data_IF_155194187325
#
_entry.id   IF_155194187325
#
_cell.length_a   1.000
_cell.length_b   1.000
_cell.length_c   1.000
_cell.angle_alpha   90.00
_cell.angle_beta   90.00
_cell.angle_gamma   90.00
#
_symmetry.space_group_name_H-M   'P 1'
#
loop_
_entity.id
_entity.type
_entity.pdbx_description
1 polymer ?
#
# COMPACT_ATOMS: atom_id res chain seq x y z
N UNK A 1 9.40 12.60 -8.59
CA UNK A 1 10.01 12.56 -7.10
C UNK A 1 9.15 13.34 -6.06
N UNK A 2 8.18 13.50 -5.23
CA UNK A 2 8.06 14.50 -4.17
C UNK A 2 9.19 15.66 -4.11
N UNK A 3 8.84 17.17 -4.46
CA UNK A 3 9.46 18.69 -3.84
C UNK A 3 9.89 18.51 -2.77
N UNK A 4 9.38 17.45 -1.61
CA UNK A 4 9.09 17.82 -0.15
C UNK A 4 10.17 16.82 0.38
N UNK A 5 10.01 15.99 -0.45
CA UNK A 5 11.45 14.75 0.15
C UNK A 5 12.85 15.20 0.55
N UNK A 6 13.47 15.02 2.00
CA UNK A 6 14.50 15.54 2.44
C UNK A 6 15.31 14.39 2.37
N UNK A 7 14.99 13.09 1.64
CA UNK A 7 15.80 11.79 1.69
C UNK A 7 15.67 11.67 3.50
N UNK A 8 15.41 12.09 4.24
CA UNK A 8 14.90 11.26 5.55
C UNK A 8 13.58 11.01 6.15
N UNK A 9 12.86 12.51 5.52
CA UNK A 9 11.64 12.45 5.97
C UNK A 9 11.15 13.14 5.00
N UNK A 10 9.25 13.50 5.03
CA UNK A 10 8.68 14.80 4.37
C UNK A 10 9.08 15.91 4.95
N UNK A 11 9.69 17.20 4.82
CA UNK A 11 9.96 18.90 5.31
C UNK A 11 9.09 19.49 5.07
N UNK A 12 8.04 19.08 5.04
CA UNK A 12 7.22 19.94 4.74
C UNK A 12 5.45 19.83 6.22
N UNK A 13 6.05 19.44 7.25
CA UNK A 13 5.22 19.65 8.35
C UNK A 13 4.42 20.82 8.38
N UNK A 14 4.80 21.61 8.22
CA UNK A 14 3.91 22.93 8.27
C UNK A 14 3.16 23.14 7.39
N UNK A 15 3.50 22.70 6.31
CA UNK A 15 2.79 23.41 5.10
C UNK A 15 2.57 21.86 3.81
N UNK A 16 1.78 20.91 4.73
CA UNK A 16 1.48 19.50 4.08
C UNK A 16 0.63 20.29 2.87
N UNK A 17 0.57 19.66 1.57
CA UNK A 17 0.00 19.81 0.56
C UNK A 17 -1.56 18.74 0.64
N UNK A 18 -2.84 19.21 0.37
CA UNK A 18 -3.54 18.73 0.76
C UNK A 18 -3.84 17.35 0.62
N UNK A 19 -3.49 17.02 -0.88
CA UNK A 19 -2.55 15.62 -0.67
C UNK A 19 -2.39 14.83 0.07
N UNK A 20 -1.13 15.40 0.68
CA UNK A 20 -0.36 14.72 1.43
C UNK A 20 -1.19 14.89 3.15
N UNK A 21 -2.14 15.45 3.42
CA UNK A 21 -3.06 15.65 4.84
C UNK A 21 -4.16 14.82 4.34
N UNK A 22 -4.45 14.35 3.22
CA UNK A 22 -5.84 13.12 3.06
C UNK A 22 -4.93 12.20 2.77
N UNK A 23 -3.48 11.50 2.35
CA UNK A 23 -3.00 10.78 2.61
C UNK A 23 -2.18 10.14 3.40
N UNK A 24 -2.84 9.06 4.04
CA UNK A 24 -1.50 8.71 5.59
C UNK A 24 -0.67 7.66 4.87
N UNK A 25 0.82 8.13 4.29
CA UNK A 25 1.56 7.64 4.10
C UNK A 25 2.22 6.13 5.38
N UNK A 26 2.12 4.66 5.56
CA UNK A 26 1.72 4.10 6.41
C UNK A 26 3.17 4.04 6.67
N UNK A 27 4.66 4.20 6.05
CA UNK A 27 5.97 3.91 6.68
C UNK A 27 6.33 5.60 7.52
N UNK A 28 5.40 6.48 7.54
CA UNK A 28 5.59 7.73 8.78
C UNK A 28 4.80 6.84 10.17
N UNK A 29 3.73 6.34 9.63
CA UNK A 29 2.86 6.06 11.07
C UNK A 29 3.13 4.89 11.55
N UNK A 30 4.00 3.85 10.88
CA UNK A 30 4.23 2.57 11.67
C UNK A 30 6.07 2.93 11.53
N UNK A 31 6.55 3.21 13.00
CA UNK A 31 7.88 2.82 12.89
C UNK A 31 8.40 1.92 12.85
N UNK A 32 8.25 0.70 12.76
CA UNK A 32 8.91 -0.84 12.69
C UNK A 32 9.00 -0.92 11.06
N UNK A 33 8.53 0.14 10.36
CA UNK A 33 8.48 -0.13 8.94
C UNK A 33 10.39 0.17 8.35
N UNK A 34 10.68 -0.84 7.12
CA UNK A 34 12.18 -0.47 6.71
C UNK A 34 12.45 0.64 5.75
N UNK A 35 13.01 1.23 5.44
CA UNK A 35 13.92 2.07 4.89
C UNK A 35 13.29 1.86 3.46
N UNK A 36 13.31 0.85 3.27
CA UNK A 36 13.03 0.23 1.69
C UNK A 36 11.40 0.75 1.14
N UNK A 37 10.27 0.67 2.68
CA UNK A 37 9.24 1.37 2.28
C UNK A 37 8.76 3.24 2.24
N UNK A 38 10.35 3.58 2.15
CA UNK A 38 10.66 5.01 2.02
C UNK A 38 10.14 5.53 0.52
N UNK A 39 8.76 6.53 0.16
CA UNK A 39 8.56 6.60 -1.05
C UNK A 39 9.35 7.39 -1.92
N UNK A 40 10.57 7.67 -1.53
CA UNK A 40 11.78 8.50 -2.11
C UNK A 40 12.64 7.32 -2.81
N UNK A 41 12.77 5.75 -2.17
CA UNK A 41 13.60 4.86 -2.39
C UNK A 41 12.35 3.90 -3.53
N UNK A 42 11.41 3.60 -2.90
CA UNK A 42 10.36 2.76 -3.41
C UNK A 42 9.96 3.16 -4.88
N UNK A 43 9.92 4.35 -4.66
CA UNK A 43 8.89 5.32 -5.81
C UNK A 43 7.79 4.84 -5.65
N UNK A 44 6.91 4.11 -4.84
CA UNK A 44 5.70 3.69 -3.87
C UNK A 44 5.32 4.77 -3.10
N UNK A 45 4.11 5.17 -2.85
CA UNK A 45 3.46 4.89 -1.24
C UNK A 45 2.61 4.06 -0.93
N UNK A 46 2.68 3.65 0.39
CA UNK A 46 2.07 2.67 0.52
C UNK A 46 1.03 3.41 1.81
N UNK A 47 -0.42 3.17 1.75
CA UNK A 47 -1.57 3.50 2.54
C UNK A 47 -2.44 2.20 3.36
N UNK A 48 -2.88 2.78 3.91
CA UNK A 48 -3.94 1.86 4.76
C UNK A 48 -5.37 2.55 4.05
N UNK A 49 -6.44 1.90 3.07
CA UNK A 49 -7.34 2.23 2.81
C UNK A 49 -8.60 1.25 3.33
N UNK A 50 -10.12 1.63 3.47
CA UNK A 50 -11.43 1.00 3.24
C UNK A 50 -11.81 1.04 1.70
N UNK A 51 -11.76 -0.42 1.12
CA UNK A 51 -12.55 -0.72 -0.09
C UNK A 51 -13.40 -1.23 -0.81
N UNK A 52 -14.90 -0.70 -1.32
CA UNK A 52 -15.72 -1.38 -1.23
C UNK A 52 -15.66 -2.33 -2.41
N UNK A 53 -16.11 -3.47 -2.60
CA UNK A 53 -16.55 -4.95 -3.11
C UNK A 53 -16.53 -4.89 -4.75
N UNK A 54 -17.19 -3.47 -5.15
CA UNK A 54 -17.62 -3.17 -6.41
C UNK A 54 -16.13 -3.24 -6.97
N UNK A 55 -14.95 -2.93 -6.38
CA UNK A 55 -13.58 -2.86 -6.82
C UNK A 55 -12.60 -3.78 -7.11
N UNK A 56 -13.62 -5.24 -7.18
CA UNK A 56 -13.10 -6.41 -7.59
C UNK A 56 -13.93 -7.38 -6.80
N UNK A 57 -14.36 -8.24 -7.74
CA UNK A 57 -15.45 -9.48 -6.76
C UNK A 57 -15.16 -10.44 -6.07
N UNK A 58 -13.40 -10.20 -5.92
CA UNK A 58 -13.10 -11.17 -5.00
C UNK A 58 -12.36 -10.96 -3.98
N UNK A 59 -12.69 -9.36 -3.78
CA UNK A 59 -12.23 -8.53 -2.57
C UNK A 59 -13.14 -8.30 -1.81
N UNK A 60 -12.78 -8.85 -0.35
CA UNK A 60 -14.00 -8.28 0.54
C UNK A 60 -14.08 -6.95 1.07
N UNK A 61 -14.52 -6.39 1.64
CA UNK A 61 -15.47 -5.02 1.87
C UNK A 61 -14.27 -4.69 3.16
N UNK A 62 -13.30 -4.70 2.70
CA UNK A 62 -12.44 -4.74 4.29
C UNK A 62 -11.19 -3.30 4.20
N UNK A 63 -10.56 -3.15 5.22
CA UNK A 63 -8.93 -2.58 5.25
C UNK A 63 -7.98 -3.52 4.59
N UNK A 64 -7.56 -2.42 3.55
CA UNK A 64 -6.55 -3.40 2.65
C UNK A 64 -5.32 -2.01 2.59
N UNK A 65 -4.33 -2.50 2.03
CA UNK A 65 -2.84 -1.88 1.85
C UNK A 65 -2.96 -1.37 0.81
N UNK A 66 -2.64 0.09 0.23
CA UNK A 66 -2.36 0.47 -1.34
C UNK A 66 -1.43 1.09 -1.17
N UNK A 67 -0.53 0.48 -2.67
CA UNK A 67 0.64 0.69 -2.60
C UNK A 67 0.42 1.23 -3.83
N UNK A 68 0.68 2.80 -4.24
CA UNK A 68 0.25 3.93 -5.25
C UNK A 68 1.75 4.60 -5.73
N UNK A 69 2.08 4.10 -6.79
CA UNK A 69 3.29 4.89 -7.51
C UNK A 69 3.44 6.19 -7.52
N UNK A 70 4.32 6.89 -7.66
CA UNK A 70 4.27 8.22 -7.62
C UNK A 70 4.55 8.86 -9.26
N UNK A 71 5.70 7.93 -9.86
CA UNK A 71 5.82 8.29 -11.68
C UNK A 71 5.82 7.00 -12.15
N UNK A 72 4.88 6.83 -12.85
CA UNK A 72 4.48 5.41 -13.11
C UNK A 72 4.60 4.25 -12.77
N UNK A 73 4.14 3.09 -13.92
CA UNK A 73 4.33 2.05 -13.47
C UNK A 73 5.26 1.12 -13.18
N UNK A 74 6.34 1.55 -13.67
CA UNK A 74 7.99 1.38 -14.07
C UNK A 74 8.49 1.13 -12.27
N UNK A 75 8.02 2.43 -11.06
CA UNK A 75 7.52 1.92 -10.14
C UNK A 75 7.83 0.61 -8.83
N UNK A 76 6.90 0.25 -9.63
CA UNK A 76 6.69 -1.43 -9.57
C UNK A 76 7.78 -2.33 -9.55
N UNK A 77 8.43 -1.70 -10.27
CA UNK A 77 9.53 -3.16 -10.93
C UNK A 77 10.83 -2.95 -9.85
N UNK A 78 10.67 -0.97 -9.32
CA UNK A 78 12.58 -1.11 -8.41
C UNK A 78 12.18 -2.54 -7.28
N UNK A 79 13.72 -2.63 -6.71
CA UNK A 79 13.55 -3.95 -6.03
C UNK A 79 13.01 -3.12 -4.49
N UNK A 80 13.27 -1.90 -4.02
CA UNK A 80 12.89 -1.46 -2.78
C UNK A 80 11.01 -1.61 -3.05
N UNK A 81 10.27 -1.21 -3.79
CA UNK A 81 9.38 -1.38 -4.58
C UNK A 81 8.63 -2.97 -4.07
N UNK A 82 9.26 -3.92 -4.76
CA UNK A 82 9.57 -5.29 -4.96
C UNK A 82 9.08 -5.74 -3.17
N UNK A 83 10.25 -5.75 -2.71
CA UNK A 83 10.32 -6.06 -1.41
C UNK A 83 9.83 -5.40 -0.47
N UNK A 84 8.86 -4.04 -0.54
CA UNK A 84 8.11 -3.52 0.10
C UNK A 84 6.33 -4.19 0.40
N UNK A 85 6.12 -4.60 -1.27
CA UNK A 85 4.76 -5.38 -1.53
C UNK A 85 5.54 -6.65 -0.99
N UNK A 86 6.52 -7.22 -1.17
CA UNK A 86 6.46 -8.80 -0.67
C UNK A 86 6.63 -8.72 0.96
N UNK A 87 7.07 -7.73 1.57
CA UNK A 87 6.76 -8.01 3.25
C UNK A 87 5.27 -7.26 4.00
N UNK A 88 4.29 -6.71 2.86
CA UNK A 88 3.34 -6.65 3.56
C UNK A 88 2.77 -8.28 2.93
N UNK A 89 2.49 -8.71 1.99
CA UNK A 89 2.04 -10.11 0.98
C UNK A 89 2.59 -11.00 2.31
N UNK A 90 3.93 -11.08 3.01
CA UNK A 90 4.52 -11.95 3.58
C UNK A 90 3.48 -11.74 5.27
N UNK A 91 3.61 -10.67 5.50
CA UNK A 91 2.59 -10.17 7.09
C UNK A 91 1.32 -10.72 6.79
N UNK A 92 1.04 -10.96 5.74
CA UNK A 92 -0.47 -11.31 5.18
C UNK A 92 -1.73 -11.33 6.01
N UNK A 93 -2.11 -9.84 6.86
CA UNK A 93 -2.73 -9.81 7.38
C UNK A 93 -3.74 -8.87 6.61
N UNK A 94 -3.88 -8.38 5.42
CA UNK A 94 -4.60 -7.38 4.72
C UNK A 94 -4.66 -7.96 3.31
N UNK A 95 -5.61 -7.71 2.26
CA UNK A 95 -5.44 -7.53 1.11
C UNK A 95 -4.51 -6.61 0.91
N UNK A 96 -3.56 -6.80 -0.34
CA UNK A 96 -2.28 -5.70 -0.67
C UNK A 96 -2.77 -5.39 -2.24
N UNK A 97 -3.00 -4.36 -2.60
CA UNK A 97 -2.88 -3.50 -3.73
C UNK A 97 -2.34 -2.50 -4.58
N UNK A 98 -2.06 -2.88 -6.19
CA UNK A 98 -0.84 -2.02 -6.81
C UNK A 98 -1.87 -0.81 -7.33
N UNK A 99 -1.87 0.56 -7.03
CA UNK A 99 -2.65 1.51 -8.02
C UNK A 99 -1.27 2.56 -8.31
N UNK A 100 -1.67 2.56 -9.64
CA UNK A 100 -1.13 3.47 -10.93
C UNK A 100 -2.18 4.22 -11.85
N UNK A 101 -2.17 5.59 -11.88
CA UNK A 101 -3.25 6.33 -12.88
C UNK A 101 -5.01 5.51 -12.34
N UNK A 102 -5.61 5.15 -12.98
CA UNK A 102 -7.04 4.71 -13.22
C UNK A 102 -7.02 3.43 -12.91
N UNK A 103 -5.80 2.31 -12.92
CA UNK A 103 -5.64 1.23 -12.87
C UNK A 103 -5.53 0.36 -11.09
N UNK A 104 -6.25 -0.24 -10.74
CA UNK A 104 -5.61 -0.84 -9.76
C UNK A 104 -5.82 -2.28 -10.03
N UNK A 105 -4.82 -3.38 -9.55
CA UNK A 105 -4.39 -4.69 -9.44
C UNK A 105 -4.21 -5.18 -8.16
N UNK A 106 -4.85 -5.96 -7.29
CA UNK A 106 -5.22 -7.35 -6.28
C UNK A 106 -3.69 -7.84 -6.39
N UNK A 107 -2.75 -7.77 -6.01
CA UNK A 107 -1.38 -8.00 -5.69
C UNK A 107 -1.87 -9.80 -4.67
N UNK A 108 -2.54 -9.54 -3.36
CA UNK A 108 -2.86 -10.02 -2.61
C UNK A 108 -4.09 -10.10 -1.66
N UNK A 109 -5.45 -11.43 -2.13
CA UNK A 109 -6.26 -11.20 -1.10
C UNK A 109 -6.82 -11.06 -0.12
N UNK A 110 -5.54 -10.97 0.97
CA UNK A 110 -5.81 -11.20 2.50
C UNK A 110 -5.43 -12.84 2.73
N UNK A 111 -5.36 -13.32 4.03
CA UNK A 111 -5.89 -14.21 4.71
C UNK A 111 -6.89 -15.27 4.22
N UNK A 112 -6.54 -16.55 3.42
CA UNK A 112 -7.73 -17.18 2.92
C UNK A 112 -8.33 -17.39 4.07
N UNK A 113 -9.98 -16.48 4.20
CA UNK A 113 -10.84 -17.20 5.21
C UNK A 113 -10.86 -18.54 4.97
N UNK A 114 -10.81 -19.54 5.67
CA UNK A 114 -11.27 -21.01 6.31
C UNK A 114 -12.42 -20.53 5.61
N UNK A 115 -13.33 -21.07 4.59
CA UNK A 115 -14.85 -21.53 4.86
C UNK A 115 -14.75 -22.49 5.61
N UNK A 116 -15.28 -22.98 6.68
CA UNK A 116 -15.51 -23.93 7.91
C UNK A 116 -16.31 -24.39 7.08
N UNK A 117 -15.94 -25.61 5.78
CA UNK A 117 -17.14 -26.42 5.45
C UNK A 117 -17.41 -27.34 6.69
N UNK A 118 -18.59 -26.96 7.04
CA UNK A 118 -19.71 -27.98 7.71
C UNK A 118 -19.55 -28.91 7.10
N UNK A 119 -18.79 -29.97 8.07
CA UNK A 119 -19.45 -31.63 8.09
C UNK A 119 -21.34 -31.22 9.18
N UNK A 120 -22.11 -31.50 8.03
CA UNK A 120 -23.30 -32.22 8.84
C UNK A 120 -23.82 -33.16 7.82
N UNK A 121 -23.95 -34.70 8.80
CA UNK A 121 -24.01 -35.29 8.30
C UNK A 121 -25.43 -36.59 8.05
#
# INVERSE_FOLDING_TARGET
MCRHNSGRDCGIYPERPEACVQWHCLWRRIGALPDALRPDRAGVVFALERRSPGSSPDAPEAACIVGRALDGADAFERWEAVEAFAMFVREGSLPVWKTHDRHATLLYRGPAVAHSSGDEA
#
